data_IF_991137192000
#
_entry.id   IF_991137192000
#
_cell.length_a   1.000
_cell.length_b   1.000
_cell.length_c   1.000
_cell.angle_alpha   90.00
_cell.angle_beta   90.00
_cell.angle_gamma   90.00
#
_symmetry.space_group_name_H-M   'P 1'
#
loop_
_entity.id
_entity.type
_entity.pdbx_description
1 polymer ?
#
# COMPACT_ATOMS: atom_id res chain seq x y z
N UNK A 1 -3.31 6.51 -15.95
CA UNK A 1 -2.15 6.97 -15.15
C UNK A 1 -1.42 5.65 -14.78
N UNK A 2 0.10 5.66 -15.59
CA UNK A 2 0.67 4.59 -15.23
C UNK A 2 1.41 5.68 -14.10
N UNK A 3 0.99 5.22 -13.14
CA UNK A 3 2.10 6.41 -11.71
C UNK A 3 3.47 5.29 -11.82
N UNK A 4 4.65 6.23 -12.51
CA UNK A 4 6.18 6.15 -12.49
C UNK A 4 6.41 5.70 -10.89
N UNK A 5 6.54 4.01 -10.58
CA UNK A 5 7.30 4.02 -9.46
C UNK A 5 8.45 2.67 -9.60
N UNK A 6 9.58 3.47 -8.66
CA UNK A 6 10.80 2.89 -8.80
C UNK A 6 11.23 1.19 -8.29
N UNK A 7 10.24 0.55 -8.16
CA UNK A 7 9.63 -1.01 -7.93
C UNK A 7 9.34 -1.06 -6.57
N UNK A 8 9.41 -2.03 -6.11
CA UNK A 8 8.86 -2.47 -4.49
C UNK A 8 9.29 -3.01 -3.62
N UNK A 9 8.97 -3.20 -2.26
CA UNK A 9 9.46 -3.75 -1.35
C UNK A 9 8.41 -4.37 -0.07
N UNK A 10 8.91 -5.56 0.38
CA UNK A 10 8.47 -5.72 1.37
C UNK A 10 8.86 -4.62 2.53
N UNK A 11 7.39 -4.88 3.58
CA UNK A 11 7.64 -4.02 4.76
C UNK A 11 6.86 -4.62 5.64
N UNK A 12 7.06 -4.52 6.98
CA UNK A 12 6.12 -4.65 7.97
C UNK A 12 4.82 -3.84 7.77
N UNK A 13 3.78 -4.76 8.21
CA UNK A 13 2.64 -3.43 7.62
C UNK A 13 2.20 -2.17 8.69
N UNK A 14 3.20 -2.14 10.12
CA UNK A 14 3.25 -0.95 10.99
C UNK A 14 3.73 0.30 10.18
N UNK A 15 5.08 -0.09 9.16
CA UNK A 15 5.72 0.93 8.65
C UNK A 15 4.54 1.77 7.13
N UNK A 16 3.46 0.90 6.78
CA UNK A 16 2.61 1.42 5.78
C UNK A 16 1.73 2.61 6.41
N UNK A 17 2.33 3.70 6.07
CA UNK A 17 1.48 4.83 6.36
C UNK A 17 -0.14 5.28 4.87
N UNK A 18 -0.94 5.82 5.43
CA UNK A 18 -2.39 6.09 4.77
C UNK A 18 -1.61 6.80 3.77
N UNK A 19 -2.46 6.67 2.42
CA UNK A 19 -1.72 7.58 1.42
C UNK A 19 -0.90 6.17 0.34
N UNK A 20 -0.12 5.73 1.01
CA UNK A 20 1.01 4.86 0.36
C UNK A 20 -0.46 3.90 -0.48
N UNK A 21 0.92 3.45 -1.59
CA UNK A 21 0.20 2.65 -2.40
C UNK A 21 0.60 0.95 -2.55
N UNK A 22 0.24 0.03 -2.46
CA UNK A 22 0.56 -0.81 -1.68
C UNK A 22 0.03 -1.92 -3.10
N UNK A 23 0.64 -3.37 -2.92
CA UNK A 23 0.16 -4.27 -4.02
C UNK A 23 -0.56 -5.17 -2.77
N UNK A 24 -1.67 -5.30 -3.78
CA UNK A 24 -3.10 -5.97 -2.76
C UNK A 24 -3.45 -7.56 -3.81
N UNK A 25 -3.82 -8.43 -3.81
CA UNK A 25 -4.20 -8.93 -4.95
C UNK A 25 -3.67 -9.16 -6.22
N UNK A 26 -4.42 -8.90 -7.34
CA UNK A 26 -3.91 -8.61 -8.49
C UNK A 26 -3.48 -7.11 -8.74
N UNK A 27 -4.07 -6.47 -8.22
CA UNK A 27 -3.43 -5.35 -8.33
C UNK A 27 -2.91 -3.80 -7.21
N UNK A 28 -3.40 -2.65 -7.74
CA UNK A 28 -2.35 -1.85 -6.95
C UNK A 28 -3.68 -0.97 -6.01
N UNK A 29 -3.68 -0.71 -5.13
CA UNK A 29 -4.25 -0.32 -4.13
C UNK A 29 -3.86 1.35 -3.04
N UNK A 30 -4.39 1.79 -2.42
CA UNK A 30 -4.29 2.79 -1.61
C UNK A 30 -4.47 2.27 0.17
N UNK A 31 -3.02 2.43 0.76
CA UNK A 31 -3.28 2.65 2.26
C UNK A 31 -4.39 3.43 2.68
N UNK A 32 -5.25 3.31 3.74
CA UNK A 32 -6.09 4.05 3.93
C UNK A 32 -6.20 4.30 5.62
N UNK A 33 -6.13 3.53 6.63
CA UNK A 33 -6.01 3.16 8.19
C UNK A 33 -5.98 1.77 8.36
N UNK A 34 -4.97 2.27 9.78
CA UNK A 34 -4.85 1.17 10.23
C UNK A 34 -5.70 1.12 11.72
N UNK A 35 -6.37 0.11 12.20
CA UNK A 35 -7.64 -0.55 12.60
C UNK A 35 -7.56 -1.46 13.29
N UNK A 36 -8.00 -1.94 14.30
CA UNK A 36 -7.94 -3.09 14.92
C UNK A 36 -6.99 -4.21 14.09
N UNK A 37 -5.74 -4.39 14.37
CA UNK A 37 -4.76 -5.12 13.83
C UNK A 37 -4.68 -5.47 12.35
N UNK A 38 -5.53 -4.19 11.23
CA UNK A 38 -6.10 -4.87 10.17
C UNK A 38 -5.49 -3.79 9.18
N UNK A 39 -5.31 -3.50 7.99
CA UNK A 39 -4.73 -2.40 7.34
C UNK A 39 -5.70 -2.29 6.06
N UNK A 40 -6.43 -1.29 6.14
CA UNK A 40 -7.62 -1.01 4.77
C UNK A 40 -6.98 -0.36 3.83
N UNK A 41 -7.45 -0.58 3.01
CA UNK A 41 -6.91 -0.39 1.32
C UNK A 41 -8.46 -0.34 0.58
N UNK A 42 -8.00 0.93 -0.16
CA UNK A 42 -9.14 1.12 -1.32
C UNK A 42 -8.43 1.27 -2.82
N UNK A 43 -9.20 0.72 -3.68
CA UNK A 43 -9.16 1.52 -5.05
C UNK A 43 -10.33 2.03 -5.98
N UNK A 44 -10.41 2.90 -6.14
CA UNK A 44 -11.73 3.75 -6.53
C UNK A 44 -12.75 3.32 -5.67
N UNK A 45 -13.72 2.94 -6.26
CA UNK A 45 -15.26 2.47 -5.01
C UNK A 45 -14.97 1.56 -4.24
N UNK A 46 -13.53 0.59 -4.67
CA UNK A 46 -13.30 -0.50 -3.78
C UNK A 46 -12.94 -0.41 -2.65
N UNK A 47 -13.32 -1.08 -1.66
CA UNK A 47 -12.86 -1.15 0.04
C UNK A 47 -12.86 -2.83 0.22
N UNK A 48 -11.35 -2.82 0.93
CA UNK A 48 -10.74 -4.33 1.31
C UNK A 48 -10.10 -3.75 2.53
N UNK A 49 -9.68 -5.03 3.40
CA UNK A 49 -8.55 -4.91 4.03
C UNK A 49 -8.07 -6.49 4.31
N UNK A 50 -6.38 -5.96 4.62
CA UNK A 50 -5.28 -7.01 4.60
C UNK A 50 -4.91 -7.26 6.36
N UNK A 51 -4.97 -8.06 6.46
CA UNK A 51 -3.81 -8.84 8.27
C UNK A 51 -2.64 -9.26 7.98
N UNK A 52 -2.31 -9.23 6.54
CA UNK A 52 -1.30 -9.49 6.82
C UNK A 52 0.24 -8.56 7.59
N UNK A 53 1.36 -9.55 8.00
CA UNK A 53 2.08 -8.96 8.46
C UNK A 53 3.13 -7.92 7.35
N UNK A 54 3.25 -8.87 6.65
CA UNK A 54 4.15 -8.49 5.11
C UNK A 54 3.92 -7.68 4.25
N UNK A 55 3.75 -6.46 3.85
CA UNK A 55 2.89 -5.50 2.56
C UNK A 55 3.91 -5.33 1.66
N UNK A 56 3.54 -5.45 0.63
CA UNK A 56 4.53 -5.20 -0.73
C UNK A 56 4.23 -3.76 -1.28
N UNK A 57 4.54 -2.73 -0.72
CA UNK A 57 4.96 -1.42 -1.23
C UNK A 57 5.43 -1.19 -2.66
N UNK A 58 4.52 0.15 -3.40
CA UNK A 58 5.18 0.81 -4.50
C UNK A 58 6.34 2.49 -3.31
N UNK A 59 7.96 2.51 -4.81
CA UNK A 59 8.78 2.91 -4.20
C UNK A 59 8.45 4.13 -4.92
N UNK A 60 8.99 5.31 -4.11
CA UNK A 60 9.30 6.58 -5.17
C UNK A 60 10.61 6.65 -5.67
N UNK A 61 10.87 8.12 -6.39
CA UNK A 61 12.37 8.04 -6.76
C UNK A 61 13.46 8.17 -5.88
N UNK A 62 12.93 7.96 -5.01
CA UNK A 62 13.72 8.22 -3.32
C UNK A 62 13.97 6.86 -2.56
N UNK A 63 13.48 5.91 -2.93
CA UNK A 63 13.12 4.63 -1.98
C UNK A 63 12.19 4.33 -0.82
N UNK A 64 11.09 5.70 -0.94
CA UNK A 64 10.13 5.97 0.17
C UNK A 64 9.01 5.24 -0.77
N UNK A 65 8.34 4.89 0.33
CA UNK A 65 6.34 4.19 -0.10
C UNK A 65 6.10 5.31 -0.43
N UNK A 66 5.67 4.74 -2.40
CA UNK A 66 4.82 6.36 -2.69
C UNK A 66 3.48 6.36 -2.62
N UNK A 67 3.69 7.36 -2.45
CA UNK A 67 2.04 7.91 -1.86
C UNK A 67 1.15 9.09 -2.77
N UNK A 68 0.31 8.72 -2.92
CA UNK A 68 -0.54 9.62 -3.79
C UNK A 68 -0.97 10.98 -3.12
#
# INVERSE_FOLDING_TARGET
MISQHYGTQTVNRGAVQPGMLVKHRDGTWTASAHKRGKLYLHRGCERTYTKALLIEIYLDGRGNGLSN
#
